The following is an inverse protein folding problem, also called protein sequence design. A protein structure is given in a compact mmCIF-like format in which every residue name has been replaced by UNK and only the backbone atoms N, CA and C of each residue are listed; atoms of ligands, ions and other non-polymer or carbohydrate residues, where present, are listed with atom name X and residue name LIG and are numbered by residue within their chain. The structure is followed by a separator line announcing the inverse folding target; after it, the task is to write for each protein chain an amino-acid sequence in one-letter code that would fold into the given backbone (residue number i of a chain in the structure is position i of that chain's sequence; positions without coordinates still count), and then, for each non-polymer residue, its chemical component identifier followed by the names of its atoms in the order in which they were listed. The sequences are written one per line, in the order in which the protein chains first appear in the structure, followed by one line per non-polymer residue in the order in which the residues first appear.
data_IF_635153535632
#
_entry.id   IF_635153535632
#
_cell.length_a   1.000
_cell.length_b   1.000
_cell.length_c   1.000
_cell.angle_alpha   90.00
_cell.angle_beta   90.00
_cell.angle_gamma   90.00
#
_symmetry.space_group_name_H-M   'P 1'
#
loop_
_entity.id
_entity.type
_entity.pdbx_description
1 polymer ?
#
# COMPACT_ATOMS: atom_id res chain seq x y z
N UNK A 1 15.85 12.53 -16.18
CA UNK A 1 14.94 11.45 -15.48
C UNK A 1 14.48 11.63 -14.50
N UNK A 2 13.18 11.65 -13.78
CA UNK A 2 12.23 12.39 -12.85
C UNK A 2 12.54 11.12 -11.91
N UNK A 3 13.69 11.15 -10.26
CA UNK A 3 13.78 9.95 -9.80
C UNK A 3 13.05 10.79 -7.90
N UNK A 4 12.63 9.59 -7.50
CA UNK A 4 11.71 9.68 -6.03
C UNK A 4 12.40 9.00 -4.92
N UNK A 5 12.53 8.92 -4.28
CA UNK A 5 12.70 8.34 -2.75
C UNK A 5 11.76 7.59 -2.12
N UNK A 6 11.33 6.40 -2.10
CA UNK A 6 10.09 5.25 -1.47
C UNK A 6 10.88 5.29 0.52
N UNK A 7 9.63 6.05 1.07
CA UNK A 7 9.75 6.36 2.47
C UNK A 7 8.86 4.93 3.42
N UNK A 8 9.57 3.32 3.02
CA UNK A 8 9.13 2.30 3.59
C UNK A 8 9.85 1.44 3.96
N UNK A 9 9.63 1.21 5.00
CA UNK A 9 10.45 -0.20 6.04
C UNK A 9 9.73 -1.58 4.98
N UNK A 10 8.94 -1.39 4.88
CA UNK A 10 8.03 -3.01 3.84
C UNK A 10 8.90 -2.82 2.79
N UNK A 11 10.20 -3.48 2.08
CA UNK A 11 10.44 -3.85 0.60
C UNK A 11 9.68 -4.35 -0.10
N UNK A 12 8.59 -5.36 1.02
CA UNK A 12 7.95 -5.79 -1.30
C UNK A 12 7.14 -4.67 -1.52
N UNK A 13 6.65 -3.73 -0.90
CA UNK A 13 5.41 -2.41 -0.82
C UNK A 13 6.62 -1.53 -1.83
N UNK A 14 7.86 -1.21 -1.44
CA UNK A 14 9.01 -0.51 -2.00
C UNK A 14 9.19 -1.28 -3.31
N UNK A 15 9.41 -2.93 -3.89
CA UNK A 15 9.17 -3.40 -5.23
C UNK A 15 8.17 -2.96 -5.41
N UNK A 16 6.91 -3.23 -5.30
CA UNK A 16 5.16 -2.87 -6.03
C UNK A 16 5.75 -1.15 -6.23
N UNK A 17 5.54 -0.61 -6.55
CA UNK A 17 5.81 1.13 -6.04
C UNK A 17 7.03 0.92 -7.20
N UNK A 18 7.44 0.64 -7.05
CA UNK A 18 9.06 0.94 -7.83
C UNK A 18 8.85 -0.30 -9.39
N UNK A 19 7.72 -0.87 -9.64
CA UNK A 19 7.83 -1.61 -10.94
C UNK A 19 6.60 -0.55 -11.26
N UNK A 20 5.71 -0.35 -10.54
CA UNK A 20 4.58 0.98 -10.71
C UNK A 20 5.05 1.96 -11.55
N UNK A 21 6.23 3.10 -10.79
CA UNK A 21 6.78 4.35 -11.26
C UNK A 21 7.12 3.87 -12.69
N UNK A 22 7.74 2.27 -12.75
CA UNK A 22 8.56 2.09 -14.09
C UNK A 22 7.47 2.75 -15.35
N UNK A 23 6.32 2.81 -14.88
CA UNK A 23 5.50 2.76 -15.92
C UNK A 23 5.18 4.44 -16.87
N UNK A 24 5.13 4.95 -15.96
CA UNK A 24 5.63 6.57 -15.69
C UNK A 24 7.28 6.87 -16.15
N UNK A 25 7.71 5.85 -16.47
CA UNK A 25 9.73 6.62 -16.56
C UNK A 25 9.84 7.13 -15.31
N UNK A 26 9.44 6.98 -14.04
CA UNK A 26 10.24 7.69 -12.81
C UNK A 26 10.81 6.40 -12.42
N UNK A 27 11.95 7.13 -11.89
CA UNK A 27 13.33 5.87 -10.88
C UNK A 27 12.96 6.08 -9.69
N UNK A 28 12.01 5.26 -9.19
CA UNK A 28 11.67 5.05 -7.43
C UNK A 28 13.09 4.39 -7.32
N UNK A 29 13.17 4.70 -6.10
CA UNK A 29 14.18 3.88 -5.19
C UNK A 29 14.11 3.76 -3.42
N UNK A 30 14.72 2.67 -3.03
CA UNK A 30 13.90 3.19 -1.41
C UNK A 30 14.89 3.68 -0.87
N UNK A 31 14.55 4.26 0.32
CA UNK A 31 15.58 5.30 1.34
C UNK A 31 16.88 4.43 1.92
N UNK A 32 16.39 3.19 1.88
CA UNK A 32 17.26 2.19 2.55
C UNK A 32 18.96 1.91 1.71
N UNK A 33 18.26 2.67 0.46
CA UNK A 33 19.86 2.74 -0.80
C UNK A 33 20.73 3.59 -0.09
N UNK A 34 20.45 4.87 0.24
CA UNK A 34 21.15 5.65 0.86
C UNK A 34 21.28 6.19 2.47
N UNK A 35 20.81 4.88 3.81
CA UNK A 35 20.61 5.00 4.94
C UNK A 35 20.26 3.48 5.24
N UNK A 36 21.09 3.83 6.37
CA UNK A 36 20.18 2.28 7.52
C UNK A 36 18.97 2.32 7.85
N UNK A 37 18.66 1.31 7.83
CA UNK A 37 16.67 1.31 8.39
C UNK A 37 16.84 2.28 9.55
N UNK A 38 15.48 2.47 9.46
CA UNK A 38 15.03 4.03 10.46
C UNK A 38 13.71 3.54 11.31
N UNK A 39 13.78 3.74 12.00
CA UNK A 39 12.70 4.01 13.00
C UNK A 39 11.32 4.90 13.16
N UNK A 40 10.32 4.54 12.46
CA UNK A 40 9.48 5.78 11.93
C UNK A 40 9.12 6.35 12.92
N UNK A 41 8.41 7.77 13.20
CA UNK A 41 7.43 8.37 14.17
C UNK A 41 6.31 7.70 14.76
N UNK A 42 5.32 7.60 15.41
CA UNK A 42 4.23 6.74 15.36
C UNK A 42 3.51 7.12 14.68
N UNK A 43 2.90 6.17 14.37
CA UNK A 43 1.76 6.08 13.23
C UNK A 43 0.19 7.12 13.91
N UNK A 44 -0.19 7.69 13.13
CA UNK A 44 -1.35 8.62 13.69
C UNK A 44 -2.82 8.05 12.91
N UNK A 45 -4.27 8.27 13.43
CA UNK A 45 -5.34 7.71 12.84
C UNK A 45 -5.63 7.81 11.50
N UNK A 46 -5.30 8.37 10.88
CA UNK A 46 -5.27 9.04 9.84
C UNK A 46 -3.97 8.41 8.51
N UNK A 47 -4.48 7.93 6.75
CA UNK A 47 -3.93 6.83 6.42
C UNK A 47 -2.89 8.28 5.75
N UNK A 48 -3.47 9.56 5.44
CA UNK A 48 -2.92 10.73 4.39
C UNK A 48 -2.24 10.83 5.15
N UNK A 49 -2.22 11.55 6.65
CA UNK A 49 -1.41 11.98 7.96
C UNK A 49 0.11 10.97 7.81
N UNK A 50 -0.44 9.60 8.11
CA UNK A 50 0.72 8.73 8.05
C UNK A 50 1.47 8.87 6.77
N UNK A 51 1.37 8.65 5.68
CA UNK A 51 1.73 9.30 4.57
C UNK A 51 2.76 9.97 4.87
N UNK A 52 2.00 11.31 4.70
CA UNK A 52 2.96 12.59 4.75
C UNK A 52 4.14 12.62 5.85
N UNK A 53 3.59 12.06 7.04
CA UNK A 53 4.34 11.84 7.95
C UNK A 53 5.92 10.89 7.82
N UNK A 54 5.78 10.25 6.86
CA UNK A 54 6.72 8.97 6.72
C UNK A 54 7.96 9.90 5.85
N UNK A 55 6.76 10.25 4.51
CA UNK A 55 7.78 10.98 3.17
C UNK A 55 8.59 12.08 4.21
N UNK A 56 8.14 12.79 4.94
CA UNK A 56 8.64 14.73 5.38
C UNK A 56 9.95 13.54 6.58
N UNK A 57 9.70 12.39 6.74
CA UNK A 57 10.45 12.40 8.31
C UNK A 57 11.83 11.96 7.20
N UNK A 58 11.79 10.84 5.95
CA UNK A 58 12.96 10.43 5.26
C UNK A 58 13.26 11.74 4.47
N UNK A 59 12.69 12.54 4.06
CA UNK A 59 13.34 14.16 3.77
C UNK A 59 14.03 14.54 4.37
N UNK A 60 13.73 14.74 5.85
CA UNK A 60 14.69 15.04 7.23
C UNK A 60 16.01 14.31 7.23
N UNK A 61 15.76 13.03 7.60
CA UNK A 61 16.87 12.42 7.67
C UNK A 61 18.04 12.49 6.84
N UNK A 62 17.88 12.12 5.27
CA UNK A 62 18.16 12.15 4.05
C UNK A 62 18.98 13.97 3.72
N UNK A 63 18.13 14.58 4.37
CA UNK A 63 18.66 16.04 3.52
C UNK A 63 18.79 16.53 2.47
N UNK A 64 17.72 15.39 1.78
CA UNK A 64 17.26 15.52 0.37
C UNK A 64 16.24 16.81 -0.38
N UNK A 65 16.71 17.23 -1.44
CA UNK A 65 15.74 17.79 -2.31
C UNK A 65 15.41 17.18 -3.45
N UNK A 66 15.31 15.50 -3.28
CA UNK A 66 14.75 15.03 -4.03
C UNK A 66 13.23 14.55 -3.71
N UNK A 67 12.65 14.55 -4.65
CA UNK A 67 10.80 13.96 -3.86
C UNK A 67 10.74 13.24 -3.33
N UNK A 68 9.94 12.58 -2.26
CA UNK A 68 10.06 11.49 -1.59
C UNK A 68 8.37 11.22 -1.16
N UNK A 69 8.73 9.54 -1.41
CA UNK A 69 7.33 9.09 -1.43
C UNK A 69 6.95 8.74 -0.01
N UNK A 70 5.88 8.79 0.68
CA UNK A 70 5.56 8.05 1.57
C UNK A 70 4.30 7.26 1.26
N UNK A 71 4.10 5.87 1.74
CA UNK A 71 2.55 5.23 2.01
C UNK A 71 2.23 4.85 3.27
N UNK A 72 0.81 5.29 2.92
CA UNK A 72 0.46 4.40 3.93
C UNK A 72 -0.93 3.40 3.66
N UNK A 73 -1.06 2.48 3.86
CA UNK A 73 -2.17 1.37 3.70
C UNK A 73 -2.68 0.44 4.47
N UNK A 74 -4.11 0.37 4.63
CA UNK A 74 -4.80 -0.19 5.53
C UNK A 74 -5.76 -1.09 4.57
N UNK A 75 -6.15 -2.31 5.65
CA UNK A 75 -7.18 -3.69 5.25
C UNK A 75 -8.30 -2.82 6.20
N UNK A 76 -9.94 -3.55 5.76
CA UNK A 76 -11.23 -2.82 6.07
C UNK A 76 -11.63 -4.48 5.95
N UNK A 77 -11.82 -5.25 7.03
CA UNK A 77 -12.64 -6.54 6.96
C UNK A 77 -14.11 -5.61 8.16
N UNK A 78 -15.31 -5.63 6.95
CA UNK A 78 -17.15 -5.66 7.69
C UNK A 78 -17.05 -6.18 8.23
N UNK A 79 -17.09 -7.41 8.32
CA UNK A 79 -17.57 -8.45 9.22
C UNK A 79 -16.75 -8.24 10.40
N UNK A 80 -15.74 -7.88 10.64
CA UNK A 80 -14.56 -7.61 11.78
C UNK A 80 -14.28 -5.61 12.42
N UNK A 81 -15.30 -5.30 12.56
CA UNK A 81 -15.04 -3.71 12.67
C UNK A 81 -14.20 -3.73 13.52
N UNK A 82 -13.34 -3.13 13.62
CA UNK A 82 -12.63 -3.08 15.14
C UNK A 82 -10.99 -3.47 14.71
N UNK A 83 -11.09 -4.53 13.79
CA UNK A 83 -9.69 -5.11 13.31
C UNK A 83 -8.95 -4.33 12.10
N UNK A 84 -7.57 -4.47 12.33
CA UNK A 84 -7.07 -3.84 10.82
C UNK A 84 -7.14 -2.27 10.72
N UNK A 85 -7.47 -1.71 10.14
CA UNK A 85 -7.05 -0.43 9.79
C UNK A 85 -6.09 0.54 10.24
N UNK A 86 -5.76 1.24 10.43
CA UNK A 86 -4.46 2.09 10.41
C UNK A 86 -3.48 1.20 11.75
N UNK A 87 -4.16 0.05 12.04
CA UNK A 87 -3.48 -0.97 12.86
C UNK A 87 -2.79 -2.08 12.20
N UNK A 88 -3.35 -2.29 11.30
CA UNK A 88 -3.16 -3.17 10.15
C UNK A 88 -1.89 -4.23 10.49
N UNK A 89 -0.66 -3.00 10.61
CA UNK A 89 0.41 -3.89 10.38
C UNK A 89 1.20 -4.48 11.97
N UNK A 90 0.79 -3.48 12.88
CA UNK A 90 0.66 -4.20 13.99
C UNK A 90 0.34 -5.13 14.63
N UNK A 91 -0.91 -5.60 13.91
CA UNK A 91 -1.84 -6.97 13.98
C UNK A 91 -1.29 -7.55 13.54
N UNK A 92 -0.48 -7.68 12.20
CA UNK A 92 0.05 -8.57 11.80
C UNK A 92 1.16 -9.39 12.53
N UNK A 93 1.99 -8.23 12.94
CA UNK A 93 3.04 -8.43 13.95
C UNK A 93 2.78 -9.21 14.98
N UNK A 94 1.35 -9.31 15.63
CA UNK A 94 1.65 -9.79 17.37
C UNK A 94 0.53 -11.07 16.75
N UNK A 95 0.07 -11.46 15.85
CA UNK A 95 -0.62 -12.71 15.54
C UNK A 95 0.02 -13.96 15.58
N UNK A 96 1.54 -13.66 14.95
CA UNK A 96 2.81 -14.92 15.38
C UNK A 96 2.37 -14.98 14.06
N UNK A 97 3.12 -16.50 14.14
CA UNK A 97 3.76 -16.95 12.48
C UNK A 97 3.06 -17.37 11.41
N UNK A 98 2.10 -17.16 10.65
CA UNK A 98 0.84 -17.55 10.11
C UNK A 98 1.15 -16.42 9.27
N UNK A 99 1.00 -16.80 7.81
CA UNK A 99 0.22 -15.12 6.73
C UNK A 99 -0.39 -14.30 7.10
N UNK A 100 -0.29 -13.59 6.31
CA UNK A 100 -1.25 -12.41 6.68
C UNK A 100 -2.78 -12.86 6.10
N UNK A 101 -2.66 -13.87 4.77
CA UNK A 101 -3.74 -14.33 4.17
C UNK A 101 -4.65 -15.75 4.88
N UNK A 102 -3.24 -16.26 5.43
CA UNK A 102 -4.02 -17.29 6.68
C UNK A 102 -4.06 -16.88 7.66
N UNK A 103 -4.11 -15.66 8.70
CA UNK A 103 -4.87 -15.17 9.46
C UNK A 103 -6.00 -14.73 9.21
N UNK A 104 -6.31 -13.89 8.05
CA UNK A 104 -7.68 -13.41 7.31
C UNK A 104 -8.91 -14.20 7.44
N UNK A 105 -7.91 -15.59 6.98
CA UNK A 105 -9.31 -16.71 6.85
C UNK A 105 -9.19 -17.47 7.68
N UNK A 106 -8.78 -17.37 8.80
CA UNK A 106 -9.15 -17.73 10.39
C UNK A 106 -9.71 -16.78 10.61
N UNK A 107 -9.55 -15.48 11.19
CA UNK A 107 -10.71 -14.69 11.89
C UNK A 107 -11.74 -14.72 10.98
N UNK A 108 -12.36 -15.08 9.91
CA UNK A 108 -13.50 -14.85 8.80
C UNK A 108 -14.13 -16.79 8.94
N UNK A 109 -12.97 -17.33 9.53
CA UNK A 109 -13.72 -19.00 9.68
C UNK A 109 -14.86 -19.49 9.40
N UNK A 110 -15.64 -18.35 10.75
CA UNK A 110 -17.24 -18.44 11.46
C UNK A 110 -17.77 -17.28 10.25
N UNK A 111 -17.58 -16.36 9.19
CA UNK A 111 -18.29 -15.68 8.89
C UNK A 111 -18.53 -15.61 7.86
N UNK A 112 -19.92 -16.58 7.26
CA UNK A 112 -20.21 -16.83 6.03
C UNK A 112 -20.66 -15.73 5.11
N UNK A 113 -21.58 -14.78 6.12
CA UNK A 113 -22.62 -13.81 4.98
C UNK A 113 -21.52 -12.76 4.89
N UNK A 114 -20.20 -12.31 5.68
CA UNK A 114 -19.87 -11.05 4.96
C UNK A 114 -18.63 -11.45 4.96
N UNK A 115 -18.09 -11.16 4.00
CA UNK A 115 -16.42 -11.59 3.58
C UNK A 115 -16.04 -10.14 2.68
N UNK A 116 -16.64 -9.28 2.89
CA UNK A 116 -15.93 -7.70 2.24
C UNK A 116 -14.85 -7.44 2.40
N UNK A 117 -14.24 -6.98 2.07
CA UNK A 117 -12.22 -6.67 2.09
C UNK A 117 -12.76 -4.98 1.26
N UNK A 118 -12.29 -4.22 2.22
CA UNK A 118 -11.87 -3.05 1.13
C UNK A 118 -10.45 -2.90 1.97
N UNK A 119 -9.42 -2.64 0.54
CA UNK A 119 -7.92 -2.54 0.81
C UNK A 119 -7.44 -0.53 0.81
N UNK A 120 -7.41 0.07 1.54
CA UNK A 120 -7.18 1.28 1.10
C UNK A 120 -5.73 1.61 0.70
N UNK A 121 -5.07 2.87 -0.17
CA UNK A 121 -3.74 3.23 0.07
C UNK A 121 -3.57 4.75 0.23
N UNK A 122 -3.21 5.19 0.37
CA UNK A 122 -2.67 6.66 0.54
C UNK A 122 -1.39 6.81 0.41
N UNK A 123 -0.81 7.75 -0.72
CA UNK A 123 0.37 7.99 -1.43
C UNK A 123 0.52 9.43 -1.24
N UNK A 124 1.76 10.16 -0.21
CA UNK A 124 2.36 11.10 -0.31
C UNK A 124 3.36 11.72 -1.11
N UNK A 125 3.73 12.15 -1.90
CA UNK A 125 4.96 13.00 -2.29
C UNK A 125 5.20 14.21 -1.97
N UNK A 126 6.25 14.11 -1.36
CA UNK A 126 6.91 15.98 -0.76
C UNK A 126 8.14 16.10 -1.30
N UNK A 127 7.82 17.39 -1.69
CA UNK A 127 9.56 17.96 -2.25
C UNK A 127 9.15 19.33 -1.79
N UNK A 128 10.71 19.57 -0.60
CA UNK A 128 10.63 20.67 0.22
C UNK A 128 9.40 21.00 1.04
N UNK A 129 8.94 22.25 0.88
CA UNK A 129 7.26 22.34 2.30
C UNK A 129 6.51 21.76 1.15
N UNK A 130 6.67 21.60 -0.19
CA UNK A 130 5.38 21.97 -1.07
C UNK A 130 5.11 19.75 -1.01
N UNK A 131 3.88 19.73 -1.25
CA UNK A 131 3.47 18.09 -1.15
C UNK A 131 2.08 17.85 -2.04
N UNK A 132 2.07 16.63 -2.73
CA UNK A 132 0.98 15.86 -3.42
C UNK A 132 0.61 14.61 -2.66
N UNK A 133 -0.79 14.29 -2.88
CA UNK A 133 -1.31 13.13 -2.44
C UNK A 133 -1.70 12.57 -3.52
N UNK A 134 -1.91 11.07 -3.56
CA UNK A 134 -2.83 9.94 -4.00
C UNK A 134 -3.32 9.11 -3.22
N UNK A 135 -4.62 9.28 -3.79
CA UNK A 135 -5.53 7.83 -2.57
C UNK A 135 -6.05 6.94 -4.21
N UNK A 136 -6.04 5.61 -3.61
CA UNK A 136 -6.35 4.46 -4.31
C UNK A 136 -7.06 3.37 -3.36
N UNK A 137 -8.10 2.50 -3.75
CA UNK A 137 -8.96 1.92 -3.06
C UNK A 137 -9.40 0.52 -3.93
N UNK A 138 -9.54 -0.86 -3.25
CA UNK A 138 -9.93 -1.98 -3.71
C UNK A 138 -11.13 -2.23 -3.14
N UNK A 139 -12.01 -2.99 -3.43
CA UNK A 139 -13.19 -3.21 -2.92
C UNK A 139 -13.44 -4.60 -3.46
N UNK A 140 -13.87 -5.88 -2.70
CA UNK A 140 -13.94 -7.26 -3.00
C UNK A 140 -14.19 -8.27 -1.75
N UNK A 141 -14.33 -9.52 -1.99
CA UNK A 141 -14.38 -10.11 -1.23
C UNK A 141 -13.31 -11.38 -0.92
N UNK A 142 -13.03 -11.61 0.69
CA UNK A 142 -12.21 -12.46 0.90
C UNK A 142 -12.83 -13.83 0.61
N UNK A 143 -11.97 -15.00 -0.20
CA UNK A 143 -12.21 -16.43 -0.33
C UNK A 143 -12.15 -17.20 0.53
N UNK A 144 -12.62 -18.16 0.13
CA UNK A 144 -13.01 -19.05 1.33
C UNK A 144 -11.45 -20.16 2.21
N UNK A 145 -10.58 -20.12 0.74
CA UNK A 145 -9.53 -20.48 0.76
C UNK A 145 -8.57 -19.58 -0.04
N UNK A 146 -7.35 -19.54 -0.10
CA UNK A 146 -6.01 -19.02 -1.14
C UNK A 146 -5.77 -19.56 -2.03
N UNK A 147 -5.83 -19.17 -2.77
CA UNK A 147 -5.46 -19.48 -4.26
C UNK A 147 -4.60 -18.50 -5.09
N UNK A 148 -4.34 -19.46 -6.30
CA UNK A 148 -3.30 -18.25 -7.10
C UNK A 148 -1.82 -18.27 -6.21
N UNK A 149 -0.88 -18.14 -6.83
CA UNK A 149 0.66 -17.64 -6.39
C UNK A 149 1.16 -16.46 -7.25
N UNK A 150 0.48 -15.56 -7.77
CA UNK A 150 1.08 -14.53 -8.14
C UNK A 150 0.85 -13.20 -7.56
N UNK A 151 1.67 -12.49 -7.93
CA UNK A 151 1.46 -10.97 -6.82
C UNK A 151 2.12 -11.15 -4.93
N UNK A 152 1.71 -11.18 -3.97
CA UNK A 152 1.75 -10.67 -2.95
C UNK A 152 0.92 -11.78 -2.31
N UNK A 153 1.32 -12.15 -0.80
CA UNK A 153 0.37 -13.16 0.45
C UNK A 153 -0.83 -12.52 0.75
N UNK A 154 -1.62 -11.33 0.67
CA UNK A 154 -2.88 -11.19 0.47
C UNK A 154 -3.88 -11.19 -0.75
N UNK A 155 -2.95 -11.11 -2.41
CA UNK A 155 -3.70 -11.40 -3.40
C UNK A 155 -4.15 -13.12 -3.01
N UNK A 156 -4.09 -14.39 -2.49
CA UNK A 156 -4.36 -15.13 -2.72
C UNK A 156 -5.90 -15.21 -2.41
N UNK A 157 -5.84 -14.15 -1.50
CA UNK A 157 -7.34 -14.41 -0.52
C UNK A 157 -8.30 -13.47 -0.92
N UNK A 158 -7.87 -12.19 -2.02
CA UNK A 158 -8.79 -11.02 -2.70
C UNK A 158 -9.35 -11.34 -3.68
N UNK A 159 -10.74 -11.24 -3.77
CA UNK A 159 -11.35 -11.60 -4.64
C UNK A 159 -12.05 -10.22 -5.20
N UNK A 160 -11.69 -9.26 -6.48
CA UNK A 160 -12.30 -7.72 -6.02
C UNK A 160 -13.15 -7.72 -7.06
N UNK A 161 -14.12 -6.79 -6.82
CA UNK A 161 -15.81 -6.41 -7.51
C UNK A 161 -15.27 -7.03 -8.43
N UNK A 162 -16.45 -7.96 -9.02
CA UNK A 162 -16.75 -8.08 -10.72
C UNK A 162 -15.73 -9.23 -10.77
N UNK A 163 -14.78 -10.14 -10.09
CA UNK A 163 -13.71 -10.72 -11.05
C UNK A 163 -14.94 -12.15 -10.00
N UNK A 164 -13.85 -13.21 -10.60
CA UNK A 164 -14.57 -14.60 -10.05
C UNK A 164 -13.27 -15.22 -9.66
N UNK A 165 -12.15 -15.04 -9.74
CA UNK A 165 -10.66 -15.01 -9.67
C UNK A 165 -10.09 -14.18 -8.31
N UNK A 166 -9.26 -14.62 -7.70
CA UNK A 166 -8.15 -13.88 -6.41
C UNK A 166 -7.48 -13.12 -7.66
N UNK A 167 -6.80 -11.98 -7.12
CA UNK A 167 -5.68 -11.25 -7.47
C UNK A 167 -4.24 -11.93 -7.64
N UNK A 168 -4.22 -13.61 -7.18
CA UNK A 168 -3.16 -13.94 -6.91
C UNK A 168 -3.06 -15.29 -8.62
N UNK A 169 -4.03 -15.54 -8.90
CA UNK A 169 -5.05 -15.91 -9.94
C UNK A 169 -5.07 -15.28 -10.99
N UNK A 170 -4.50 -13.49 -11.04
CA UNK A 170 -4.61 -13.22 -12.04
C UNK A 170 -2.71 -13.00 -12.60
N UNK A 171 -2.61 -12.73 -13.97
CA UNK A 171 -1.54 -11.65 -14.33
C UNK A 171 -1.47 -10.71 -14.01
N UNK A 172 0.25 -10.27 -13.83
CA UNK A 172 0.17 -8.99 -13.26
C UNK A 172 -0.32 -8.07 -14.46
N UNK A 173 -0.52 -7.49 -15.23
CA UNK A 173 -1.14 -6.90 -16.02
C UNK A 173 -2.92 -6.51 -15.63
N UNK A 174 -3.20 -7.88 -15.42
CA UNK A 174 -4.72 -8.23 -14.90
C UNK A 174 -5.03 -7.98 -13.18
N UNK A 175 -3.99 -8.41 -12.37
CA UNK A 175 -4.23 -7.56 -11.20
C UNK A 175 -3.92 -6.57 -11.17
N UNK A 176 -2.77 -5.60 -12.13
CA UNK A 176 -2.92 -4.14 -11.81
C UNK A 176 -4.34 -3.33 -11.57
N UNK A 177 -4.78 -3.56 -12.73
CA UNK A 177 -6.52 -2.98 -12.90
C UNK A 177 -6.69 -2.80 -11.48
N UNK A 178 -6.96 -3.66 -10.42
CA UNK A 178 -7.68 -4.13 -9.01
C UNK A 178 -6.83 -2.91 -8.26
N UNK A 179 -5.47 -3.35 -7.86
CA UNK A 179 -5.19 -2.79 -7.23
C UNK A 179 -4.79 -1.47 -6.77
N UNK A 180 -4.99 -1.69 -5.11
CA UNK A 180 -5.38 -0.07 -4.49
C UNK A 180 -3.82 0.74 -4.72
N UNK A 181 -3.00 0.32 -5.10
CA UNK A 181 -1.80 1.37 -5.10
C UNK A 181 -1.61 2.07 -6.09
N UNK A 182 -1.82 0.94 -7.66
CA UNK A 182 -1.76 1.61 -8.57
C UNK A 182 -2.86 2.44 -9.04
N UNK A 183 -3.82 2.34 -8.41
CA UNK A 183 -5.03 3.89 -8.59
C UNK A 183 -4.33 4.56 -7.49
N UNK A 184 -3.66 4.30 -6.87
CA UNK A 184 -3.28 5.60 -5.97
C UNK A 184 -2.21 6.54 -6.31
N UNK A 185 -1.35 6.07 -7.33
CA UNK A 185 -0.33 6.10 -8.13
C UNK A 185 -0.67 7.01 -9.48
N UNK A 186 -1.94 6.40 -9.87
CA UNK A 186 -2.63 6.92 -11.16
C UNK A 186 -2.89 8.30 -10.72
N UNK A 187 -3.72 8.62 -9.70
CA UNK A 187 -3.84 9.73 -9.00
C UNK A 187 -3.13 10.87 -8.48
N UNK A 188 -1.75 10.13 -7.78
CA UNK A 188 -0.74 11.30 -7.49
C UNK A 188 -0.31 11.44 -8.71
N UNK A 189 -0.20 10.98 -10.04
CA UNK A 189 0.70 11.26 -11.12
C UNK A 189 -0.58 12.41 -11.99
N UNK A 190 -1.59 12.42 -11.91
CA UNK A 190 -2.18 13.56 -12.46
C UNK A 190 -1.86 14.82 -11.83
N UNK A 191 -1.88 14.38 -10.33
CA UNK A 191 -1.83 15.85 -10.06
C UNK A 191 -0.48 16.32 -9.88
N UNK A 192 0.46 15.77 -10.27
CA UNK A 192 2.08 15.21 -10.18
C UNK A 192 2.53 16.56 -11.70
N UNK A 193 1.99 15.55 -12.97
CA UNK A 193 1.94 16.25 -14.63
C UNK A 193 1.21 17.81 -14.05
N UNK A 194 0.27 17.78 -13.43
CA UNK A 194 0.13 19.27 -13.25
C UNK A 194 0.18 20.53 -12.43
N UNK A 195 1.45 19.90 -11.78
CA UNK A 195 2.45 20.60 -10.98
C UNK A 195 1.12 20.99 -9.89
N UNK A 196 0.26 20.57 -9.67
CA UNK A 196 -0.72 21.06 -8.48
C UNK A 196 0.03 20.50 -7.18
N UNK A 197 0.92 21.13 -6.89
CA UNK A 197 1.17 21.21 -5.33
C UNK A 197 0.82 22.14 -4.40
N UNK A 198 0.80 21.36 -3.16
CA UNK A 198 -0.33 22.04 -2.26
C UNK A 198 0.85 22.87 -1.28
#
# INVERSE_FOLDING_TARGET
MNKLIIASNNLDKSQELTAYFKTFAVAAVNYQDFHEKVQFPAELADYRANALQKARFIQKVLKTNLPVLGDDSGIELLALPGHFQTKTHREFDQHGSLSHSAYILQLLKDHSQARDIILTSYLALCQGSRYIVGQGQLRGLVAWRAKGTNGFDLDQIVIPKGASQTLAEMSTVQRQRYAQREKAIENLMTNWSDQQWN
#
